data_IF_546695802295
#
_entry.id   IF_546695802295
#
_cell.length_a   1.000
_cell.length_b   1.000
_cell.length_c   1.000
_cell.angle_alpha   90.00
_cell.angle_beta   90.00
_cell.angle_gamma   90.00
#
_symmetry.space_group_name_H-M   'P 1'
#
loop_
_entity.id
_entity.type
_entity.pdbx_description
1 polymer ?
#
# COMPACT_ATOMS: atom_id res chain seq x y z
N UNK A 1 39.93 -23.66 -0.58
CA UNK A 1 38.92 -24.46 -1.34
C UNK A 1 37.75 -23.38 -0.28
N UNK A 2 37.48 -23.45 1.14
CA UNK A 2 36.37 -23.46 1.61
C UNK A 2 36.52 -21.48 1.76
N UNK A 3 37.79 -21.22 1.92
CA UNK A 3 37.49 -19.32 1.94
C UNK A 3 36.67 -18.93 0.72
N UNK A 4 37.52 -19.59 -0.79
CA UNK A 4 36.76 -19.17 -2.13
C UNK A 4 35.16 -19.23 -1.78
N UNK A 5 35.11 -20.31 -1.91
CA UNK A 5 33.48 -20.73 -1.41
C UNK A 5 32.65 -19.21 -0.38
N UNK A 6 33.57 -19.02 0.92
CA UNK A 6 33.16 -18.36 1.20
C UNK A 6 32.91 -16.47 0.84
N UNK A 7 33.75 -16.61 0.21
CA UNK A 7 33.59 -14.95 -0.68
C UNK A 7 33.07 -15.43 -1.65
N UNK A 8 32.63 -15.87 -2.72
CA UNK A 8 31.48 -16.13 -3.00
C UNK A 8 30.46 -15.94 -2.97
N UNK A 9 30.50 -16.51 -1.49
CA UNK A 9 28.70 -16.48 -1.12
C UNK A 9 28.26 -15.69 -0.60
N UNK A 10 29.61 -14.60 -0.09
CA UNK A 10 29.49 -12.99 0.39
C UNK A 10 28.94 -12.04 -0.30
N UNK A 11 29.95 -12.53 -2.08
CA UNK A 11 29.59 -11.56 -2.79
C UNK A 11 28.07 -11.76 -3.56
N UNK A 12 27.43 -13.31 -3.83
CA UNK A 12 26.24 -13.62 -4.08
C UNK A 12 24.98 -13.05 -2.91
N UNK A 13 25.22 -13.04 -1.72
CA UNK A 13 24.19 -12.85 -1.19
C UNK A 13 23.83 -11.58 -1.12
N UNK A 14 23.87 -10.08 -1.07
CA UNK A 14 23.60 -8.75 -1.96
C UNK A 14 23.41 -8.81 -3.17
N UNK A 15 23.54 -9.67 -3.42
CA UNK A 15 22.64 -9.63 -5.18
C UNK A 15 21.27 -9.99 -5.34
N UNK A 16 21.51 -11.24 -4.75
CA UNK A 16 20.12 -12.28 -4.48
C UNK A 16 19.00 -10.80 -3.37
N UNK A 17 19.42 -10.80 -2.67
CA UNK A 17 18.30 -9.55 -1.90
C UNK A 17 18.58 -8.56 -2.56
N UNK A 18 19.12 -8.13 -3.73
CA UNK A 18 18.83 -6.75 -4.69
C UNK A 18 17.82 -7.23 -5.50
N UNK A 19 17.81 -8.38 -5.66
CA UNK A 19 16.90 -8.76 -6.99
C UNK A 19 15.71 -9.41 -6.29
N UNK A 20 15.31 -9.75 -5.41
CA UNK A 20 14.30 -10.00 -4.62
C UNK A 20 13.54 -8.93 -4.29
N UNK A 21 14.22 -7.78 -3.31
CA UNK A 21 13.70 -6.39 -3.51
C UNK A 21 12.88 -5.95 -5.01
N UNK A 22 13.97 -6.08 -5.81
CA UNK A 22 13.32 -6.00 -6.98
C UNK A 22 12.03 -6.50 -7.66
N UNK A 23 12.21 -7.78 -7.30
CA UNK A 23 10.42 -8.67 -7.54
C UNK A 23 9.46 -8.07 -6.54
N UNK A 24 10.05 -8.15 -5.36
CA UNK A 24 8.65 -7.78 -4.00
C UNK A 24 8.39 -6.54 -5.02
N UNK A 25 8.88 -5.47 -5.31
CA UNK A 25 8.49 -3.49 -5.87
C UNK A 25 7.89 -4.07 -6.98
N UNK A 26 8.37 -4.92 -7.96
CA UNK A 26 7.53 -5.33 -9.21
C UNK A 26 6.35 -5.81 -9.33
N UNK A 27 6.08 -6.19 -8.30
CA UNK A 27 5.11 -7.77 -7.61
C UNK A 27 3.76 -6.49 -6.98
N UNK A 28 4.19 -5.07 -5.86
CA UNK A 28 3.73 -4.37 -5.27
C UNK A 28 3.00 -3.57 -6.93
N UNK A 29 3.89 -3.35 -7.75
CA UNK A 29 3.33 -2.02 -8.79
C UNK A 29 2.23 -2.85 -9.50
N UNK A 30 2.01 -4.27 -9.91
CA UNK A 30 1.20 -5.40 -10.65
C UNK A 30 0.08 -5.11 -9.67
N UNK A 31 -0.12 -5.57 -8.22
CA UNK A 31 -0.98 -5.48 -7.13
C UNK A 31 -2.14 -3.96 -7.78
N UNK A 32 -1.33 -2.91 -7.92
CA UNK A 32 -1.82 -1.96 -8.42
C UNK A 32 -2.38 -1.51 -9.67
N UNK A 33 -2.38 -2.42 -10.29
CA UNK A 33 -2.04 -2.26 -12.08
C UNK A 33 -3.68 -3.00 -11.98
N UNK A 34 -3.66 -4.61 -11.47
CA UNK A 34 -4.73 -5.56 -11.16
C UNK A 34 -5.78 -4.95 -10.85
N UNK A 35 -5.85 -4.11 -9.68
CA UNK A 35 -7.13 -3.31 -9.09
C UNK A 35 -7.40 -2.44 -10.10
N UNK A 36 -6.87 -2.13 -11.12
CA UNK A 36 -7.14 -0.83 -12.31
C UNK A 36 -7.81 -1.72 -13.25
N UNK A 37 -8.01 -2.46 -13.24
CA UNK A 37 -8.28 -3.73 -14.61
C UNK A 37 -9.75 -3.07 -15.37
N UNK A 38 -10.51 -2.69 -14.76
CA UNK A 38 -11.83 -2.01 -14.57
C UNK A 38 -11.67 -0.16 -14.94
N UNK A 39 -11.28 0.25 -15.57
CA UNK A 39 -11.03 1.58 -15.57
C UNK A 39 -12.88 2.50 -15.50
N UNK A 40 -12.96 2.99 -14.31
CA UNK A 40 -14.18 3.44 -14.32
C UNK A 40 -14.34 4.90 -13.62
N UNK A 41 -12.82 5.82 -13.18
CA UNK A 41 -13.32 6.76 -12.83
C UNK A 41 -11.89 7.69 -13.34
N UNK A 42 -11.75 9.24 -13.76
CA UNK A 42 -10.74 10.00 -13.98
C UNK A 42 -9.40 9.97 -12.78
N UNK A 43 -9.86 9.71 -12.14
CA UNK A 43 -9.06 9.22 -11.01
C UNK A 43 -7.82 8.25 -11.11
N UNK A 44 -8.74 7.04 -11.93
CA UNK A 44 -7.83 5.87 -12.15
C UNK A 44 -7.21 5.87 -13.08
N UNK A 45 -7.39 6.96 -14.31
CA UNK A 45 -5.98 7.29 -15.25
C UNK A 45 -5.16 8.28 -14.50
N UNK A 46 -5.37 8.91 -13.62
CA UNK A 46 -4.28 9.66 -13.09
C UNK A 46 -3.16 8.62 -12.17
N UNK A 47 -4.00 7.75 -11.53
CA UNK A 47 -3.20 6.82 -10.87
C UNK A 47 -2.60 5.89 -11.43
N UNK A 48 -3.08 5.64 -12.88
CA UNK A 48 -2.17 5.19 -14.12
C UNK A 48 -0.65 5.91 -14.26
N UNK A 49 -0.93 6.99 -14.42
CA UNK A 49 -0.23 8.45 -15.01
C UNK A 49 0.87 8.13 -13.74
N UNK A 50 0.55 8.19 -12.61
CA UNK A 50 1.51 8.31 -11.30
C UNK A 50 2.37 7.04 -11.41
N UNK A 51 1.56 6.22 -11.85
CA UNK A 51 2.36 5.09 -11.91
C UNK A 51 3.40 4.69 -12.75
N UNK A 52 3.19 5.05 -13.77
CA UNK A 52 3.95 5.44 -15.37
C UNK A 52 5.28 6.23 -14.86
N UNK A 53 4.90 7.49 -14.12
CA UNK A 53 5.95 8.35 -14.03
C UNK A 53 6.83 7.72 -12.38
N UNK A 54 6.27 7.30 -11.87
CA UNK A 54 7.31 6.69 -10.57
C UNK A 54 8.10 5.22 -11.56
N UNK A 55 7.51 4.51 -12.32
CA UNK A 55 8.54 3.62 -12.87
C UNK A 55 9.40 4.49 -14.29
N UNK A 56 8.94 5.62 -14.67
CA UNK A 56 10.28 6.36 -15.48
C UNK A 56 11.52 6.76 -14.32
N UNK A 57 11.15 7.00 -13.18
CA UNK A 57 11.84 7.56 -12.08
C UNK A 57 12.36 6.28 -11.00
N UNK A 58 11.80 4.95 -11.72
CA UNK A 58 12.88 3.79 -11.19
C UNK A 58 13.89 3.44 -12.39
N UNK A 59 13.51 4.29 -13.37
CA UNK A 59 14.21 3.62 -14.85
C UNK A 59 13.60 2.33 -15.54
N UNK A 60 12.43 1.93 -14.99
CA UNK A 60 11.81 0.39 -15.86
C UNK A 60 11.38 1.23 -16.95
N UNK A 61 10.93 2.68 -17.47
CA UNK A 61 10.11 3.21 -18.27
C UNK A 61 11.16 4.18 -18.67
N UNK A 62 11.21 4.67 -20.20
CA UNK A 62 12.18 5.54 -20.74
C UNK A 62 11.01 6.70 -21.08
N UNK A 63 11.41 8.39 -20.55
CA UNK A 63 10.36 9.15 -20.78
C UNK A 63 10.13 9.43 -21.77
N UNK A 64 8.66 9.77 -22.30
CA UNK A 64 9.03 10.69 -23.79
C UNK A 64 9.19 11.76 -23.82
N UNK A 65 9.47 12.14 -25.22
CA UNK A 65 10.04 13.65 -25.81
C UNK A 65 9.29 14.69 -25.00
N UNK A 66 7.95 14.37 -24.67
CA UNK A 66 7.42 15.30 -24.14
C UNK A 66 6.77 14.67 -23.30
N UNK A 67 7.45 14.76 -22.25
CA UNK A 67 6.49 14.69 -20.91
C UNK A 67 5.96 15.64 -19.78
N UNK A 68 4.74 16.01 -19.75
CA UNK A 68 4.74 17.15 -19.28
C UNK A 68 4.56 16.82 -17.60
N UNK A 69 4.82 16.81 -16.69
CA UNK A 69 5.13 16.86 -15.22
C UNK A 69 3.73 16.87 -14.95
N UNK A 70 2.46 16.14 -14.89
CA UNK A 70 0.83 16.42 -13.96
C UNK A 70 0.78 16.54 -12.50
N UNK A 71 1.75 17.56 -12.07
CA UNK A 71 2.04 17.66 -10.77
C UNK A 71 0.90 17.99 -9.50
N UNK A 72 -0.32 17.25 -9.82
CA UNK A 72 -1.76 17.45 -9.02
C UNK A 72 -1.43 15.87 -8.19
N UNK A 73 -1.24 15.49 -7.00
CA UNK A 73 -1.19 14.59 -6.84
C UNK A 73 -2.51 14.08 -6.72
N UNK A 74 -2.95 12.51 -6.85
CA UNK A 74 -4.42 12.15 -7.28
C UNK A 74 -4.51 11.83 -5.61
N UNK A 75 -5.99 12.32 -5.27
CA UNK A 75 -6.79 12.12 -3.91
C UNK A 75 -6.91 10.03 -3.66
N UNK A 76 -6.36 10.46 -2.40
CA UNK A 76 -6.20 9.33 -1.81
C UNK A 76 -8.06 8.44 -1.89
N UNK A 77 -7.56 7.14 -1.68
CA UNK A 77 -9.49 6.42 -1.31
C UNK A 77 -9.30 7.12 0.01
N UNK A 78 -11.06 7.19 0.53
CA UNK A 78 -11.58 7.72 1.34
C UNK A 78 -12.33 7.23 1.87
N UNK A 79 -12.68 6.31 2.90
CA UNK A 79 -13.83 5.85 3.67
C UNK A 79 -13.66 6.46 4.89
N UNK A 80 -15.39 6.56 6.01
CA UNK A 80 -15.40 6.39 6.90
C UNK A 80 -15.80 5.72 7.87
N UNK A 81 -15.14 4.80 8.70
CA UNK A 81 -15.32 3.74 9.43
C UNK A 81 -16.61 3.87 10.38
N UNK A 82 -17.14 2.58 10.76
CA UNK A 82 -18.61 2.36 11.86
C UNK A 82 -19.09 3.63 12.73
N UNK A 83 -17.80 3.86 13.45
CA UNK A 83 -18.14 4.80 14.72
C UNK A 83 -17.11 6.32 14.01
N UNK A 84 -16.94 6.62 12.28
CA UNK A 84 -16.86 7.67 12.11
C UNK A 84 -15.85 8.41 11.91
N UNK A 85 -15.15 7.58 11.84
CA UNK A 85 -13.12 8.00 11.77
C UNK A 85 -12.74 7.76 10.39
N UNK A 86 -12.12 8.64 9.67
CA UNK A 86 -11.41 9.08 8.36
C UNK A 86 -10.41 7.88 7.97
N UNK A 87 -10.97 6.79 6.70
CA UNK A 87 -10.20 6.16 6.43
C UNK A 87 -9.24 6.68 5.36
N UNK A 88 -7.96 6.19 4.88
CA UNK A 88 -7.41 6.83 3.94
C UNK A 88 -6.70 5.62 3.13
N UNK A 89 -6.46 5.27 1.95
CA UNK A 89 -6.33 4.28 1.44
C UNK A 89 -5.18 4.68 -0.24
N UNK A 90 -4.12 4.25 0.20
CA UNK A 90 -3.11 4.77 -1.17
C UNK A 90 -3.28 4.03 -2.61
N UNK A 91 -3.72 4.81 -3.66
CA UNK A 91 -3.50 4.32 -4.69
C UNK A 91 -2.64 3.53 -5.30
N UNK A 92 -1.23 3.97 -5.07
CA UNK A 92 -0.42 3.16 -5.65
C UNK A 92 1.28 3.59 -4.78
N UNK A 93 2.32 3.58 -4.84
CA UNK A 93 3.60 3.60 -3.97
C UNK A 93 3.82 4.58 -3.65
N UNK A 94 3.71 5.89 -4.88
CA UNK A 94 3.91 7.24 -4.46
C UNK A 94 3.15 7.10 -2.64
N UNK A 95 1.73 7.53 -3.41
CA UNK A 95 0.89 7.49 -2.78
C UNK A 95 0.86 7.22 -1.28
N UNK A 96 1.28 5.24 -1.22
CA UNK A 96 2.21 4.95 0.16
C UNK A 96 2.68 5.73 0.78
N UNK A 97 3.98 6.04 0.30
CA UNK A 97 4.80 7.22 1.33
C UNK A 97 4.29 8.29 1.59
N UNK A 98 3.71 8.91 0.86
CA UNK A 98 2.94 10.14 1.04
C UNK A 98 2.27 9.81 2.52
N UNK A 99 1.10 8.78 2.28
CA UNK A 99 0.55 8.35 3.68
C UNK A 99 1.14 8.43 4.62
N UNK A 100 2.25 7.27 4.19
CA UNK A 100 2.59 6.97 5.91
C UNK A 100 3.77 8.39 6.42
N UNK A 101 4.33 8.79 5.85
CA UNK A 101 5.79 9.78 6.18
C UNK A 101 5.10 11.26 5.87
N UNK A 102 3.89 11.77 5.55
CA UNK A 102 3.70 12.67 5.40
C UNK A 102 2.41 13.15 5.80
N UNK A 103 1.23 12.20 6.06
CA UNK A 103 0.22 12.31 5.81
C UNK A 103 -0.10 11.59 7.41
N UNK A 104 0.17 10.75 7.78
CA UNK A 104 0.24 10.02 8.90
C UNK A 104 0.70 11.15 10.29
N UNK A 105 -0.15 11.05 11.34
CA UNK A 105 0.15 11.87 12.77
C UNK A 105 0.16 10.60 14.20
N UNK A 106 0.83 11.56 14.97
CA UNK A 106 1.21 10.63 16.07
C UNK A 106 0.20 9.39 16.53
N UNK A 107 -1.44 9.84 16.55
CA UNK A 107 -2.35 9.00 16.75
C UNK A 107 -2.94 8.06 16.22
N UNK A 108 -2.85 8.44 14.60
CA UNK A 108 -3.61 7.33 13.60
C UNK A 108 -2.73 5.88 13.70
N UNK A 109 -3.49 4.77 13.21
CA UNK A 109 -2.91 3.74 13.10
C UNK A 109 -2.66 3.62 11.30
N UNK A 110 -1.51 2.76 11.22
CA UNK A 110 -1.32 2.19 9.86
C UNK A 110 -1.68 0.70 9.56
N UNK A 111 -1.94 0.53 8.78
CA UNK A 111 -2.17 -0.96 8.45
C UNK A 111 -1.88 -1.33 7.19
N UNK A 112 -1.21 -2.45 6.53
CA UNK A 112 -0.81 -2.91 5.71
C UNK A 112 -1.45 -4.44 5.30
N UNK A 113 -1.64 -5.71 4.53
CA UNK A 113 -1.30 -6.88 4.29
C UNK A 113 -0.01 -7.65 4.84
N UNK A 114 0.19 -8.46 6.02
CA UNK A 114 0.91 -8.92 5.86
C UNK A 114 1.93 -9.71 4.79
N UNK A 115 2.79 -9.61 4.74
CA UNK A 115 3.50 -10.29 3.27
C UNK A 115 3.02 -10.08 2.57
N UNK A 116 2.02 -9.50 1.84
CA UNK A 116 1.19 -9.88 1.00
C UNK A 116 1.60 -7.96 0.18
N UNK A 117 1.43 -7.74 -1.35
CA UNK A 117 1.68 -6.90 -2.22
C UNK A 117 -0.15 -6.16 -1.41
N UNK A 118 -0.35 -4.65 -1.00
CA UNK A 118 -0.98 -3.64 -1.17
C UNK A 118 -1.01 -2.43 -0.39
N UNK A 119 -1.92 -2.14 -0.71
CA UNK A 119 -1.68 -0.58 -0.20
C UNK A 119 -1.89 -0.25 1.22
N UNK A 120 -1.15 0.95 1.39
CA UNK A 120 -1.43 1.23 2.78
C UNK A 120 -2.60 2.00 3.28
N UNK A 121 -3.06 1.67 4.25
CA UNK A 121 -4.20 2.45 4.75
C UNK A 121 -3.76 3.38 6.13
N UNK A 122 -4.24 4.05 6.08
CA UNK A 122 -4.37 5.23 7.47
C UNK A 122 -5.78 5.49 7.99
N UNK A 123 -6.26 4.66 9.36
CA UNK A 123 -6.98 5.24 10.16
C UNK A 123 -6.57 6.22 11.33
N UNK A 124 -7.34 7.19 10.56
CA UNK A 124 -6.73 9.00 11.19
C UNK A 124 -8.11 9.04 12.53
N UNK A 125 -6.55 9.56 13.59
CA UNK A 125 -7.67 9.35 15.11
C UNK A 125 -7.14 10.53 15.40
N UNK A 126 -8.13 11.75 16.37
CA UNK A 126 -7.74 12.73 17.16
C UNK A 126 -7.11 12.01 18.24
N UNK A 127 -6.51 12.94 19.00
CA UNK A 127 -5.81 12.63 20.11
C UNK A 127 -7.00 11.90 21.54
N UNK A 128 -6.75 10.68 21.87
CA UNK A 128 -7.62 10.48 23.09
C UNK A 128 -8.37 9.43 22.67
N UNK A 129 -8.76 9.61 21.10
CA UNK A 129 -9.85 8.76 20.20
C UNK A 129 -9.29 6.90 20.16
N UNK A 130 -10.15 6.02 20.21
CA UNK A 130 -9.60 4.45 20.85
C UNK A 130 -11.00 4.08 19.88
N UNK A 131 -10.50 3.51 18.14
CA UNK A 131 -11.19 2.74 17.66
C UNK A 131 -11.74 1.57 18.11
N UNK A 132 -13.16 0.85 18.43
CA UNK A 132 -13.38 -0.78 18.51
C UNK A 132 -12.94 -1.24 18.10
N UNK A 133 -13.06 -2.65 18.30
CA UNK A 133 -13.27 -3.58 16.97
C UNK A 133 -13.86 -3.73 16.19
N UNK A 134 -15.36 -3.10 15.82
CA UNK A 134 -15.54 -2.88 14.47
C UNK A 134 -15.43 -2.24 13.43
N UNK A 135 -14.47 -0.72 13.88
CA UNK A 135 -14.13 0.26 13.58
C UNK A 135 -12.30 -0.78 12.84
N UNK A 136 -11.88 -1.02 14.08
CA UNK A 136 -10.75 -1.93 13.43
C UNK A 136 -10.45 -3.11 12.88
N UNK A 137 -12.05 -4.07 12.38
CA UNK A 137 -12.36 -5.29 11.58
C UNK A 137 -12.64 -4.18 10.29
N UNK A 138 -13.22 -3.65 9.96
CA UNK A 138 -13.62 -2.45 9.07
C UNK A 138 -12.26 -1.93 8.28
N UNK A 139 -11.56 -1.40 8.83
CA UNK A 139 -10.10 -1.67 8.22
C UNK A 139 -8.85 -2.16 7.70
N UNK A 140 -9.44 -3.82 8.61
CA UNK A 140 -8.65 -4.73 8.28
C UNK A 140 -9.38 -5.32 6.63
N UNK A 141 -10.88 -5.05 6.94
CA UNK A 141 -11.63 -5.66 5.67
C UNK A 141 -10.83 -4.79 4.32
N UNK A 142 -10.96 -3.70 4.65
CA UNK A 142 -10.48 -2.51 3.21
C UNK A 142 -9.13 -2.91 3.06
N UNK A 143 -8.13 -3.23 3.98
CA UNK A 143 -6.61 -3.21 3.96
C UNK A 143 -6.31 -4.36 2.87
N UNK A 144 -7.31 -6.00 3.27
CA UNK A 144 -7.44 -6.83 2.66
C UNK A 144 -7.96 -6.29 1.24
N UNK A 145 -8.83 -6.30 0.92
CA UNK A 145 -9.46 -5.81 0.03
C UNK A 145 -8.36 -5.24 -1.07
N UNK A 146 -8.00 -4.06 -0.72
CA UNK A 146 -6.70 -3.43 -1.50
C UNK A 146 -5.45 -3.69 -1.47
N UNK A 147 -5.35 -5.61 -2.01
CA UNK A 147 -4.27 -5.92 -1.71
C UNK A 147 -3.99 -7.00 -2.89
N UNK A 148 -3.30 -7.65 -3.23
CA UNK A 148 -3.32 -8.63 -4.10
C UNK A 148 -4.37 -9.93 -3.48
N UNK A 149 -4.18 -10.43 -2.31
CA UNK A 149 -5.36 -11.27 -1.51
C UNK A 149 -6.15 -10.99 -1.65
N UNK A 150 -7.59 -9.81 -2.28
CA UNK A 150 -8.80 -9.86 -2.66
C UNK A 150 -9.79 -10.52 -3.13
N UNK A 151 -9.30 -11.91 -3.47
CA UNK A 151 -9.93 -12.88 -3.50
C UNK A 151 -10.03 -14.18 -2.75
N UNK A 152 -9.39 -14.06 -1.84
CA UNK A 152 -9.03 -14.82 -0.74
C UNK A 152 -10.20 -14.35 0.69
N UNK A 153 -10.85 -15.26 0.87
CA UNK A 153 -11.71 -15.48 2.43
C UNK A 153 -11.33 -14.86 3.40
N UNK A 154 -10.17 -15.04 4.08
CA UNK A 154 -9.70 -14.23 4.97
C UNK A 154 -7.88 -14.19 4.97
N UNK A 155 -7.51 -12.41 5.03
CA UNK A 155 -6.41 -12.19 5.11
C UNK A 155 -5.33 -11.92 6.12
N UNK A 156 -4.21 -11.86 6.82
CA UNK A 156 -3.77 -11.45 7.74
C UNK A 156 -3.35 -9.81 7.47
N UNK A 157 -3.59 -8.84 7.97
CA UNK A 157 -3.63 -7.59 8.18
C UNK A 157 -3.38 -7.35 9.35
N UNK A 158 -1.84 -6.63 8.81
CA UNK A 158 -0.99 -5.72 10.04
C UNK A 158 -1.56 -4.54 10.66
N UNK A 159 -1.39 -3.88 11.58
CA UNK A 159 -1.51 -2.78 12.09
C UNK A 159 -0.32 -2.02 13.24
N UNK A 160 0.09 -0.89 12.91
CA UNK A 160 0.97 -0.26 14.40
C UNK A 160 0.94 1.13 14.42
N UNK A 161 1.50 1.99 15.11
CA UNK A 161 1.39 3.39 14.64
C UNK A 161 2.46 3.61 13.85
N UNK A 162 2.46 4.61 13.39
CA UNK A 162 3.09 5.54 11.89
C UNK A 162 4.22 5.33 12.25
N UNK A 163 4.85 5.76 14.12
CA UNK A 163 5.89 5.88 14.34
C UNK A 163 7.32 4.83 14.03
N UNK A 164 6.45 3.30 14.26
CA UNK A 164 7.15 2.65 14.24
C UNK A 164 7.34 1.71 12.75
N UNK A 165 7.01 2.56 11.57
CA UNK A 165 6.98 2.19 10.09
C UNK A 165 8.19 3.25 9.74
N UNK A 166 9.30 2.36 9.12
CA UNK A 166 10.37 3.22 8.71
C UNK A 166 10.73 2.74 6.94
N UNK A 167 11.15 3.97 6.03
CA UNK A 167 11.70 3.54 4.89
C UNK A 167 12.90 3.50 5.02
N UNK A 168 13.88 2.04 4.71
CA UNK A 168 14.89 1.78 4.46
C UNK A 168 15.90 3.30 3.79
N UNK A 169 16.89 3.10 3.76
CA UNK A 169 17.88 4.01 3.09
C UNK A 169 18.27 3.56 1.50
N UNK A 170 17.16 3.97 0.45
CA UNK A 170 17.56 3.27 -0.98
C UNK A 170 16.42 2.09 -1.08
N UNK A 171 15.39 2.07 -0.43
CA UNK A 171 14.06 1.31 -0.13
C UNK A 171 13.52 2.21 -1.40
N UNK A 172 12.75 1.44 -2.59
CA UNK A 172 12.12 2.04 -3.12
C UNK A 172 10.54 2.24 -2.91
N UNK A 173 9.89 3.35 -4.01
CA UNK A 173 8.56 3.52 -3.26
C UNK A 173 7.65 2.61 -2.67
N UNK A 174 6.97 2.60 -1.58
CA UNK A 174 6.07 1.95 -1.01
C UNK A 174 6.48 0.82 0.03
N UNK A 175 7.92 0.31 -0.42
CA UNK A 175 9.02 -0.06 0.34
C UNK A 175 8.93 0.24 1.69
N UNK A 176 8.78 -0.64 3.12
CA UNK A 176 8.88 0.21 4.18
C UNK A 176 8.83 -1.41 5.39
N UNK A 177 9.72 -1.25 6.31
CA UNK A 177 9.92 -1.97 7.73
C UNK A 177 8.86 -1.13 8.43
N UNK A 178 8.57 -2.17 9.30
CA UNK A 178 7.52 -2.23 10.49
C UNK A 178 7.78 -3.19 11.71
N UNK A 179 7.79 -2.41 12.94
CA UNK A 179 7.89 -3.11 13.94
C UNK A 179 6.30 -2.94 14.96
N UNK A 180 6.67 -3.75 16.26
CA UNK A 180 5.34 -3.56 17.28
C UNK A 180 4.09 -3.57 16.31
N UNK A 181 4.23 -4.59 15.36
CA UNK A 181 2.64 -4.78 14.93
C UNK A 181 1.29 -5.89 15.72
N UNK A 182 0.63 -5.48 15.61
CA UNK A 182 -0.78 -6.47 15.95
C UNK A 182 -1.06 -6.99 14.76
N UNK A 183 -1.62 -8.23 14.37
CA UNK A 183 -2.30 -8.77 13.56
C UNK A 183 -3.94 -8.53 14.01
N UNK A 184 -4.57 -8.11 12.32
CA UNK A 184 -6.15 -8.92 12.60
C UNK A 184 -6.64 -9.38 11.25
N UNK A 185 -7.71 -9.96 11.55
CA UNK A 185 -7.87 -10.93 10.57
C UNK A 185 -9.02 -10.14 9.23
N UNK A 186 -8.76 -9.64 8.19
CA UNK A 186 -9.26 -8.69 7.03
C UNK A 186 -9.94 -10.05 6.51
N UNK A 187 -11.54 -9.64 5.73
CA UNK A 187 -12.23 -10.06 5.32
C UNK A 187 -12.30 -9.11 3.95
N UNK A 188 -11.73 -9.85 2.32
CA UNK A 188 -11.79 -8.84 1.74
C UNK A 188 -13.53 -8.66 0.89
N UNK A 189 -14.75 -9.31 1.06
CA UNK A 189 -16.16 -9.68 0.36
C UNK A 189 -16.41 -8.89 1.27
N UNK A 190 -16.16 -8.33 2.31
CA UNK A 190 -17.39 -7.52 3.48
C UNK A 190 -16.68 -6.20 3.02
N UNK A 191 -15.83 -5.92 2.56
CA UNK A 191 -15.37 -4.71 2.22
C UNK A 191 -15.64 -4.63 0.82
N UNK A 192 -15.58 -5.16 -0.27
CA UNK A 192 -16.44 -4.91 -1.60
C UNK A 192 -18.25 -4.70 -1.51
N UNK A 193 -18.64 -5.43 -0.42
CA UNK A 193 -20.01 -5.38 -0.17
C UNK A 193 -20.34 -3.65 0.20
N UNK A 194 -19.46 -3.18 1.16
CA UNK A 194 -19.49 -1.73 1.57
C UNK A 194 -19.08 -1.03 0.45
N UNK A 195 -18.05 -0.80 -0.43
CA UNK A 195 -17.68 -0.22 -1.39
C UNK A 195 -18.84 -0.35 -2.60
N UNK A 196 -19.47 -1.50 -2.88
CA UNK A 196 -20.83 -0.86 -3.54
C UNK A 196 -21.42 -0.64 -3.62
N UNK A 197 -21.99 -0.11 -2.29
CA UNK A 197 -23.14 0.36 -1.44
C UNK A 197 -22.31 1.96 -1.48
N UNK A 198 -21.42 2.16 -1.30
CA UNK A 198 -21.10 3.36 -1.29
C UNK A 198 -21.11 4.11 -2.60
N UNK A 199 -20.20 3.64 -3.53
CA UNK A 199 -20.23 3.94 -5.26
C UNK A 199 -21.63 4.25 -6.02
N UNK A 200 -22.38 3.07 -5.16
CA UNK A 200 -23.79 3.28 -6.19
C UNK A 200 -23.79 2.90 -7.60
N UNK A 201 -24.38 1.31 -7.60
CA UNK A 201 -25.01 0.90 -8.55
C UNK A 201 -26.32 1.40 -8.21
N UNK A 202 -26.64 2.47 -8.79
CA UNK A 202 -28.36 2.67 -9.00
C UNK A 202 -28.35 1.44 -10.04
N UNK A 203 -29.32 0.59 -9.63
CA UNK A 203 -30.14 0.33 -10.72
C UNK A 203 -31.68 0.65 -10.02
#
# INVERSE_FOLDING_TARGET
>A
KHQKLKRARLAVEPLLAAVQGEIDYLEQVEAFLSQLDIYRTPEDLRTLEEIRDELIQQAYLKAPEHHQDNKKDTEFYRYETPSGFELLVGRNNRQNDLLTFRVAGDYDLWFHTQEIPGSHVLLRLDAGAIPDEVDLQFVADISAFYSRARQSEIVPVIYTKPKFVYKPKGAKPGMVVYKQEQVFWGKPQRAETHIAQLIGIQN
#
